data_IF_911683675781
#
_entry.id   IF_911683675781
#
_cell.length_a   1.000
_cell.length_b   1.000
_cell.length_c   1.000
_cell.angle_alpha   90.00
_cell.angle_beta   90.00
_cell.angle_gamma   90.00
#
_symmetry.space_group_name_H-M   'P 1'
#
loop_
_entity.id
_entity.type
_entity.pdbx_description
1 polymer ?
#
# COMPACT_ATOMS: atom_id res chain seq x y z
N UNK A 1 18.06 2.13 5.93
CA UNK A 1 19.58 2.82 6.19
C UNK A 1 20.44 2.72 7.55
N UNK A 2 21.44 3.48 7.70
CA UNK A 2 22.25 3.36 9.03
C UNK A 2 21.23 3.87 10.60
N UNK A 3 20.45 4.88 10.21
CA UNK A 3 19.82 5.73 11.32
C UNK A 3 18.80 4.98 11.32
N UNK A 4 18.17 3.76 9.92
CA UNK A 4 16.88 3.40 10.43
C UNK A 4 16.14 3.05 12.05
N UNK A 5 16.79 2.00 12.86
CA UNK A 5 16.57 2.41 13.92
C UNK A 5 16.10 3.16 14.83
N UNK A 6 17.01 4.25 14.71
CA UNK A 6 17.22 5.85 15.79
C UNK A 6 16.64 6.43 15.26
N UNK A 7 15.58 6.48 14.07
CA UNK A 7 14.78 7.60 13.59
C UNK A 7 13.29 6.63 13.66
N UNK A 8 13.33 5.14 13.71
CA UNK A 8 12.00 4.67 14.39
C UNK A 8 11.75 4.63 15.33
N UNK A 9 13.07 4.35 16.67
CA UNK A 9 12.46 4.50 17.74
C UNK A 9 12.02 5.58 18.44
N UNK A 10 12.63 6.61 18.05
CA UNK A 10 11.79 8.46 18.10
C UNK A 10 10.64 8.31 18.55
N UNK A 11 9.85 7.47 17.50
CA UNK A 11 7.99 7.85 17.11
C UNK A 11 7.70 7.12 18.58
N UNK A 12 8.26 6.30 19.41
CA UNK A 12 7.45 5.55 20.44
C UNK A 12 7.55 5.92 21.72
N UNK A 13 6.04 7.35 21.24
CA UNK A 13 5.71 8.22 22.97
C UNK A 13 4.93 7.23 23.16
N UNK A 14 4.50 7.46 24.59
CA UNK A 14 3.40 6.78 25.66
C UNK A 14 2.10 6.38 24.59
N UNK A 15 1.71 5.19 24.62
CA UNK A 15 0.75 4.71 24.19
C UNK A 15 0.98 4.80 22.31
N UNK A 16 2.02 4.72 22.24
CA UNK A 16 2.31 4.49 20.85
C UNK A 16 3.23 2.60 20.93
N UNK A 17 1.84 1.74 20.49
CA UNK A 17 2.99 0.48 20.30
C UNK A 17 3.47 0.25 18.92
N UNK A 18 2.84 0.68 17.96
CA UNK A 18 4.01 0.18 16.64
C UNK A 18 4.09 1.28 16.26
N UNK A 19 5.05 1.75 15.51
CA UNK A 19 5.43 2.38 14.48
C UNK A 19 6.35 1.30 13.23
N UNK A 20 5.24 1.88 12.28
CA UNK A 20 5.65 1.81 10.52
C UNK A 20 6.48 2.72 9.50
N UNK A 21 7.31 2.31 8.99
CA UNK A 21 8.20 3.37 7.70
C UNK A 21 7.58 2.88 6.53
N UNK A 22 7.84 3.86 5.80
CA UNK A 22 7.87 3.81 4.00
C UNK A 22 8.54 2.60 3.74
N UNK A 23 7.96 1.72 2.78
CA UNK A 23 8.96 0.79 2.11
C UNK A 23 8.82 1.37 0.29
N UNK A 24 9.78 2.08 0.31
CA UNK A 24 10.00 1.75 -1.59
C UNK A 24 10.38 0.72 -2.35
N UNK A 25 9.61 0.68 -3.28
CA UNK A 25 9.75 -0.46 -4.75
C UNK A 25 10.86 0.13 -5.54
N UNK A 26 12.19 -0.77 -5.72
CA UNK A 26 13.31 0.00 -6.58
C UNK A 26 13.56 -1.36 -7.63
N UNK A 27 13.42 -0.82 -9.23
CA UNK A 27 14.16 -1.40 -9.69
C UNK A 27 13.75 -1.25 -11.45
N UNK A 28 14.57 -1.77 -12.27
CA UNK A 28 15.54 -1.16 -13.50
C UNK A 28 14.34 -0.94 -14.68
N UNK A 29 13.69 -2.03 -14.71
CA UNK A 29 12.69 -2.19 -15.70
C UNK A 29 11.63 -0.96 -15.58
N UNK A 30 10.79 -1.00 -16.82
CA UNK A 30 9.62 -0.14 -16.85
C UNK A 30 8.84 -0.65 -15.93
N UNK A 31 8.19 -1.95 -16.47
CA UNK A 31 7.46 -2.60 -14.89
C UNK A 31 7.73 -2.63 -13.17
N UNK A 32 8.95 -2.18 -13.39
CA UNK A 32 9.29 -2.56 -11.66
C UNK A 32 9.29 -0.99 -11.63
N UNK A 33 9.66 0.05 -12.42
CA UNK A 33 9.22 1.45 -12.06
C UNK A 33 7.74 1.94 -11.55
N UNK A 34 6.99 1.03 -12.96
CA UNK A 34 5.23 1.60 -12.36
C UNK A 34 4.71 1.23 -11.30
N UNK A 35 5.75 -0.24 -11.42
CA UNK A 35 4.84 -0.93 -9.43
C UNK A 35 5.76 -0.09 -8.22
N UNK A 36 7.00 0.57 -8.68
CA UNK A 36 7.95 1.64 -7.28
C UNK A 36 6.76 2.95 -7.26
N UNK A 37 5.87 3.66 -8.80
CA UNK A 37 5.24 4.45 -8.59
C UNK A 37 3.67 3.96 -7.87
N UNK A 38 3.53 3.19 -8.28
CA UNK A 38 2.11 2.70 -7.65
C UNK A 38 1.85 2.59 -6.28
N UNK A 39 3.27 1.87 -5.27
CA UNK A 39 3.28 1.41 -4.47
C UNK A 39 3.85 3.07 -3.57
N UNK A 40 4.69 3.93 -3.85
CA UNK A 40 4.68 5.30 -3.50
C UNK A 40 3.47 5.98 -3.32
N UNK A 41 2.23 5.98 -4.31
CA UNK A 41 1.27 6.21 -4.11
C UNK A 41 0.28 5.74 -3.19
N UNK A 42 0.06 4.65 -2.85
CA UNK A 42 -0.36 3.53 -1.73
C UNK A 42 0.20 4.10 -0.64
N UNK A 43 1.20 4.21 0.02
CA UNK A 43 2.14 4.72 0.86
C UNK A 43 1.93 6.17 1.41
N UNK A 44 1.56 6.96 0.86
CA UNK A 44 1.17 7.94 0.38
C UNK A 44 -0.19 8.50 1.41
N UNK A 45 -0.90 7.59 0.29
CA UNK A 45 -3.01 7.23 1.36
C UNK A 45 -2.60 6.47 2.38
N UNK A 46 -1.67 5.70 2.73
CA UNK A 46 -1.47 5.11 3.77
C UNK A 46 -1.16 6.21 5.17
N UNK A 47 -0.10 7.21 4.54
CA UNK A 47 0.32 8.20 5.58
C UNK A 47 -1.04 9.08 6.10
N UNK A 48 -1.51 9.35 4.82
CA UNK A 48 -2.95 10.22 5.38
C UNK A 48 -3.83 9.85 6.00
N UNK A 49 -4.67 8.14 5.82
CA UNK A 49 -5.42 7.26 6.32
C UNK A 49 -4.86 7.37 8.11
N UNK A 50 -3.36 7.49 8.44
CA UNK A 50 -2.97 7.04 9.33
C UNK A 50 -3.12 8.17 10.44
N UNK A 51 -3.23 9.21 9.97
CA UNK A 51 -3.43 11.02 10.44
C UNK A 51 -5.48 11.22 11.05
N UNK A 52 -6.01 10.38 10.67
CA UNK A 52 -7.36 9.67 10.73
C UNK A 52 -7.57 8.79 11.57
N UNK A 53 -6.92 8.06 11.64
CA UNK A 53 -7.14 6.26 12.34
C UNK A 53 -6.38 5.09 11.73
N UNK A 54 -6.14 4.49 12.80
CA UNK A 54 -4.82 3.59 12.66
C UNK A 54 -5.74 2.44 11.46
N UNK A 55 -5.04 1.89 10.28
CA UNK A 55 -5.71 1.33 9.00
C UNK A 55 -4.76 -0.16 8.80
N UNK A 56 -3.61 0.28 8.99
CA UNK A 56 -2.15 -0.91 8.67
C UNK A 56 -1.21 -0.82 9.01
N UNK A 57 -0.24 -1.81 8.83
CA UNK A 57 0.98 -1.32 9.21
C UNK A 57 1.74 -2.25 7.83
N UNK A 58 3.05 -1.79 7.42
CA UNK A 58 3.68 -2.29 6.45
C UNK A 58 4.38 -3.34 7.16
N UNK A 59 4.41 -4.36 6.79
CA UNK A 59 5.17 -5.40 7.74
C UNK A 59 7.03 -5.62 7.38
N UNK A 60 7.49 -5.42 6.41
CA UNK A 60 8.52 -5.33 6.12
C UNK A 60 9.38 -3.92 6.29
N UNK A 61 8.36 -3.08 6.91
CA UNK A 61 9.32 -1.96 7.76
C UNK A 61 8.41 -1.37 9.10
N UNK A 62 8.82 -1.99 10.24
CA UNK A 62 7.67 -2.00 11.39
C UNK A 62 9.03 -2.62 12.51
N UNK A 63 8.35 -1.65 13.93
CA UNK A 63 9.14 -1.63 14.71
C UNK A 63 7.75 -2.29 15.64
N UNK A 64 7.67 -2.77 16.77
CA UNK A 64 6.54 -3.04 17.86
C UNK A 64 7.25 -2.34 19.38
N UNK A 65 6.32 -1.92 20.29
CA UNK A 65 7.16 -1.39 21.81
C UNK A 65 6.76 -3.11 22.23
N UNK A 66 7.73 -3.41 23.17
CA UNK A 66 8.00 -4.98 23.39
C UNK A 66 6.70 -5.23 24.16
N UNK A 67 6.30 -4.35 25.10
CA UNK A 67 5.06 -4.03 26.11
C UNK A 67 3.66 -4.56 25.60
N UNK A 68 3.75 -3.67 24.06
CA UNK A 68 2.46 -3.66 23.43
C UNK A 68 1.87 -5.07 22.57
N UNK A 69 3.49 -5.92 22.42
CA UNK A 69 3.64 -7.14 21.54
C UNK A 69 3.17 -8.15 22.51
N UNK A 70 3.45 -8.21 23.91
CA UNK A 70 3.19 -9.31 25.14
C UNK A 70 2.44 -8.91 25.40
N UNK A 71 1.31 -8.06 25.93
CA UNK A 71 -0.18 -7.84 25.93
C UNK A 71 -0.94 -8.91 24.94
N UNK A 72 -0.87 -9.01 23.66
CA UNK A 72 -1.70 -9.75 22.75
C UNK A 72 -1.03 -11.29 22.75
N UNK A 73 0.13 -11.25 23.32
CA UNK A 73 0.48 -12.64 23.62
C UNK A 73 1.84 -13.09 21.92
N UNK A 74 1.52 -11.99 21.67
CA UNK A 74 2.97 -12.27 20.69
C UNK A 74 2.31 -12.70 19.06
N UNK A 75 3.16 -13.15 18.11
CA UNK A 75 2.40 -13.66 16.74
C UNK A 75 2.12 -15.35 17.09
N UNK A 76 2.83 -15.84 18.28
CA UNK A 76 2.78 -17.15 18.59
C UNK A 76 1.28 -17.32 19.03
N UNK A 77 0.42 -16.44 19.51
CA UNK A 77 -1.05 -16.43 19.93
C UNK A 77 -2.01 -15.83 18.47
N UNK A 78 -1.58 -15.51 17.30
CA UNK A 78 -2.26 -15.23 15.86
C UNK A 78 -2.47 -16.42 15.65
N UNK A 79 -3.72 -16.79 15.00
CA UNK A 79 -4.23 -17.28 13.93
C UNK A 79 -2.94 -17.42 12.58
N UNK A 80 -2.95 -18.43 11.94
CA UNK A 80 -2.27 -18.27 10.39
C UNK A 80 -3.03 -17.33 9.63
N UNK A 81 -2.56 -16.53 9.45
CA UNK A 81 -2.52 -15.69 8.10
C UNK A 81 -1.89 -15.28 6.70
N UNK A 82 -2.30 -15.28 5.55
CA UNK A 82 -1.53 -14.47 4.27
C UNK A 82 -0.93 -13.05 5.00
N UNK A 83 -1.43 -12.73 5.67
CA UNK A 83 -0.65 -10.94 6.26
C UNK A 83 -0.29 -11.42 7.63
N UNK A 84 0.22 -11.61 8.24
CA UNK A 84 0.50 -12.16 9.99
C UNK A 84 0.94 -10.44 10.20
N UNK A 85 1.63 -9.43 9.31
CA UNK A 85 1.65 -7.88 9.66
C UNK A 85 0.36 -6.95 10.09
N UNK A 86 -0.56 -7.59 9.39
CA UNK A 86 -1.98 -7.11 9.76
C UNK A 86 -2.53 -7.77 10.57
N UNK A 87 -2.48 -9.20 11.16
CA UNK A 87 -3.19 -9.43 12.50
C UNK A 87 -2.31 -8.61 13.71
N UNK A 88 -1.20 -8.71 13.79
CA UNK A 88 -0.45 -8.32 15.20
C UNK A 88 -0.50 -6.89 14.76
N UNK A 89 -0.66 -6.06 13.73
CA UNK A 89 -1.80 -4.52 14.18
C UNK A 89 -2.58 -4.85 14.58
N UNK A 90 -3.71 -5.33 14.26
CA UNK A 90 -5.05 -5.62 14.75
C UNK A 90 -5.02 -5.79 15.93
N UNK A 91 -4.12 -6.77 16.74
CA UNK A 91 -4.09 -7.19 18.27
C UNK A 91 -3.54 -5.96 18.76
N UNK A 92 -2.62 -5.36 18.90
CA UNK A 92 -2.00 -4.47 19.54
C UNK A 92 -3.11 -2.99 19.58
N UNK A 93 -3.56 -2.61 18.46
CA UNK A 93 -4.42 -1.85 18.40
C UNK A 93 -5.55 -1.94 19.03
N UNK A 94 -6.15 -3.12 19.24
CA UNK A 94 -7.43 -3.40 19.70
C UNK A 94 -7.15 -3.06 21.46
N UNK A 95 -5.90 -3.73 21.68
CA UNK A 95 -5.61 -3.29 23.23
C UNK A 95 -5.65 -2.18 23.69
N UNK A 96 -6.00 -1.00 22.82
CA UNK A 96 -5.61 0.40 22.76
C UNK A 96 -4.89 1.27 22.58
N UNK A 97 -3.64 0.89 21.75
CA UNK A 97 -2.41 0.90 21.30
C UNK A 97 -2.45 1.69 20.23
N UNK A 98 -1.78 2.98 20.37
CA UNK A 98 -1.64 3.74 18.88
C UNK A 98 -0.98 3.39 17.85
N UNK A 99 -1.18 3.74 16.53
CA UNK A 99 0.33 3.35 15.74
C UNK A 99 0.55 4.74 14.85
N UNK A 100 1.68 4.89 14.33
CA UNK A 100 2.28 5.61 13.70
C UNK A 100 2.87 5.65 12.50
N UNK A 101 2.42 5.53 11.58
CA UNK A 101 3.33 5.41 9.83
C UNK A 101 3.79 6.64 9.34
N UNK A 102 5.23 6.17 9.11
CA UNK A 102 6.29 7.52 8.58
C UNK A 102 7.04 7.33 7.33
N UNK A 103 6.69 9.04 6.97
CA UNK A 103 7.39 9.22 5.47
C UNK A 103 8.17 9.94 6.18
N UNK A 104 9.56 9.62 5.88
CA UNK A 104 10.37 10.80 5.81
C UNK A 104 11.98 9.34 4.94
N UNK A 105 12.84 10.09 4.85
CA UNK A 105 14.08 9.33 4.30
C UNK A 105 14.99 8.42 5.32
N UNK A 106 15.21 8.66 6.50
CA UNK A 106 15.58 7.89 7.54
C UNK A 106 15.06 6.26 7.31
N UNK A 107 13.97 6.60 7.69
CA UNK A 107 13.24 5.66 7.54
C UNK A 107 12.98 4.47 6.13
N UNK A 108 13.60 4.82 4.86
CA UNK A 108 13.15 3.98 4.13
C UNK A 108 13.28 3.21 3.67
N UNK A 109 12.62 1.42 3.92
CA UNK A 109 12.84 0.63 3.31
C UNK A 109 12.97 0.34 2.17
N UNK A 110 13.71 -0.68 1.65
CA UNK A 110 13.86 -0.90 -0.26
C UNK A 110 13.19 -2.09 0.02
N UNK A 111 12.36 -2.54 -1.45
CA UNK A 111 11.63 -3.65 -1.83
C UNK A 111 11.74 -3.87 -3.19
N UNK A 112 12.41 -5.21 -3.42
CA UNK A 112 12.40 -5.82 -5.03
C UNK A 112 10.89 -5.76 -5.55
N UNK A 113 10.50 -5.30 -6.94
CA UNK A 113 9.22 -5.47 -7.67
C UNK A 113 9.03 -7.13 -7.47
N UNK A 114 7.86 -7.33 -8.02
CA UNK A 114 7.25 -8.53 -8.59
C UNK A 114 7.98 -8.67 -9.96
N UNK A 115 8.85 -10.00 -9.98
CA UNK A 115 9.65 -10.10 -11.57
C UNK A 115 8.58 -10.75 -12.73
N UNK A 116 7.06 -10.88 -12.69
CA UNK A 116 6.55 -10.79 -13.72
C UNK A 116 4.88 -10.26 -13.21
N UNK A 117 3.89 -10.17 -14.55
CA UNK A 117 2.38 -9.79 -13.67
C UNK A 117 2.22 -10.97 -13.03
N UNK A 118 1.89 -12.14 -13.41
CA UNK A 118 1.52 -13.42 -12.67
C UNK A 118 1.87 -13.05 -11.14
N UNK A 119 3.03 -13.19 -10.90
CA UNK A 119 3.65 -12.91 -9.53
C UNK A 119 3.19 -11.70 -8.42
N UNK A 120 2.50 -10.47 -9.56
CA UNK A 120 2.22 -9.11 -9.30
C UNK A 120 0.96 -9.78 -8.93
N UNK A 121 0.20 -10.42 -9.91
CA UNK A 121 -1.24 -10.35 -9.26
C UNK A 121 -1.45 -11.36 -8.22
N UNK A 122 -0.30 -12.83 -8.08
CA UNK A 122 -0.50 -13.77 -6.90
C UNK A 122 -0.27 -12.32 -5.89
N UNK A 123 0.63 -11.38 -5.58
CA UNK A 123 0.79 -10.29 -4.54
C UNK A 123 -0.27 -9.88 -4.22
N UNK A 124 -1.05 -9.34 -5.21
CA UNK A 124 -2.41 -8.76 -5.32
C UNK A 124 -3.38 -9.38 -4.72
N UNK A 125 -3.53 -10.38 -4.95
CA UNK A 125 -4.69 -11.49 -4.82
C UNK A 125 -4.34 -11.91 -2.69
N UNK A 126 -2.98 -11.62 -2.24
CA UNK A 126 -3.09 -11.92 -1.07
C UNK A 126 -3.70 -10.46 0.02
N UNK A 127 -2.98 -9.58 -1.08
CA UNK A 127 -3.14 -7.84 -0.18
C UNK A 127 -4.69 -7.83 -0.11
N UNK A 128 -5.39 -8.74 -1.28
CA UNK A 128 -6.80 -8.25 -1.29
C UNK A 128 -7.39 -8.92 -0.62
N UNK A 129 -7.04 -10.45 -0.32
CA UNK A 129 -7.71 -11.39 1.03
C UNK A 129 -7.10 -10.94 2.29
N UNK A 130 -6.41 -9.89 2.40
CA UNK A 130 -5.96 -9.46 4.16
C UNK A 130 -6.54 -8.13 3.88
N UNK A 131 -6.98 -7.61 3.04
CA UNK A 131 -7.65 -6.06 2.75
C UNK A 131 -9.29 -6.10 3.00
N UNK A 132 -9.71 -7.43 3.18
CA UNK A 132 -11.04 -7.32 3.25
C UNK A 132 -11.58 -7.82 4.79
N UNK A 133 -10.62 -7.68 5.76
CA UNK A 133 -10.59 -7.39 7.35
C UNK A 133 -10.50 -6.31 7.73
N UNK A 134 -10.26 -5.15 6.79
CA UNK A 134 -10.06 -3.82 6.67
C UNK A 134 -11.85 -3.01 7.54
N UNK A 135 -11.02 -1.96 8.07
CA UNK A 135 -12.48 -1.14 8.34
C UNK A 135 -13.29 -1.30 7.01
N UNK A 136 -14.86 -1.11 7.50
CA UNK A 136 -15.82 -0.75 6.11
C UNK A 136 -15.45 0.31 5.62
N UNK A 137 -14.79 1.48 6.11
CA UNK A 137 -14.85 2.86 5.65
C UNK A 137 -13.70 2.86 4.85
N UNK A 138 -12.79 2.31 5.46
CA UNK A 138 -11.81 1.87 4.31
C UNK A 138 -11.40 0.96 3.05
N UNK A 139 -12.53 -0.03 2.85
CA UNK A 139 -13.07 -0.79 2.70
C UNK A 139 -13.82 0.13 1.41
N UNK A 140 -14.64 0.94 2.18
CA UNK A 140 -15.43 1.72 0.70
C UNK A 140 -14.44 2.62 -0.01
N UNK A 141 -13.62 3.18 0.55
CA UNK A 141 -12.73 4.12 -0.10
C UNK A 141 -11.97 3.80 -1.22
N UNK A 142 -11.62 2.38 -0.86
CA UNK A 142 -10.98 1.60 -1.69
C UNK A 142 -11.49 1.05 -2.94
N UNK A 143 -12.99 0.52 -2.63
CA UNK A 143 -13.86 0.43 -3.85
C UNK A 143 -14.39 1.49 -4.71
N UNK A 144 -14.39 3.17 -4.06
CA UNK A 144 -14.93 4.45 -4.80
C UNK A 144 -13.19 4.52 -5.21
N UNK A 145 -12.05 4.36 -5.18
CA UNK A 145 -10.93 4.49 -5.86
C UNK A 145 -11.08 3.03 -7.18
N UNK A 146 -11.82 2.23 -6.94
CA UNK A 146 -11.21 1.30 -8.24
C UNK A 146 -12.52 1.52 -9.20
N UNK A 147 -13.89 1.43 -8.72
CA UNK A 147 -14.95 1.93 -9.51
C UNK A 147 -14.84 3.08 -10.59
N UNK A 148 -13.89 3.68 -9.87
CA UNK A 148 -13.17 5.31 -11.04
C UNK A 148 -13.21 4.32 -12.34
N UNK A 149 -12.43 3.28 -12.87
CA UNK A 149 -11.74 3.02 -14.08
C UNK A 149 -12.77 2.74 -14.87
N UNK A 150 -13.53 1.50 -14.58
CA UNK A 150 -15.14 0.87 -15.86
C UNK A 150 -15.60 2.23 -16.20
N UNK A 151 -16.03 3.60 -14.77
CA UNK A 151 -16.78 4.61 -14.77
C UNK A 151 -15.94 5.51 -16.55
N UNK A 152 -14.76 5.27 -15.92
CA UNK A 152 -14.34 6.52 -16.55
C UNK A 152 -14.43 5.80 -18.34
N UNK A 153 -14.12 4.47 -18.17
CA UNK A 153 -14.56 3.99 -19.83
C UNK A 153 -15.61 4.03 -20.49
N UNK A 154 -16.41 3.79 -19.61
CA UNK A 154 -17.69 4.40 -19.67
C UNK A 154 -18.06 5.76 -20.33
N UNK A 155 -17.53 6.30 -19.80
CA UNK A 155 -17.26 8.05 -19.84
C UNK A 155 -16.87 8.12 -21.20
N UNK A 156 -16.24 7.56 -21.54
CA UNK A 156 -15.03 7.97 -22.86
C UNK A 156 -15.95 7.59 -24.12
N UNK A 157 -16.82 6.05 -23.74
CA UNK A 157 -17.86 5.86 -24.88
C UNK A 157 -18.85 6.98 -24.59
N UNK A 158 -19.43 7.18 -24.06
CA UNK A 158 -20.65 8.17 -23.95
C UNK A 158 -20.28 9.66 -24.19
N UNK A 159 -18.94 10.42 -23.67
CA UNK A 159 -18.47 11.53 -24.13
C UNK A 159 -17.51 11.84 -23.94
N UNK A 160 -16.78 11.71 -24.93
CA UNK A 160 -15.16 11.85 -25.11
C UNK A 160 -15.07 13.14 -24.63
N UNK A 161 -15.64 14.27 -24.47
CA UNK A 161 -14.85 15.76 -24.15
C UNK A 161 -14.95 15.33 -22.41
N UNK A 162 -15.82 14.94 -21.63
CA UNK A 162 -16.13 15.17 -20.25
C UNK A 162 -15.22 13.72 -19.59
N UNK A 163 -14.58 12.88 -20.50
CA UNK A 163 -13.75 11.78 -20.08
C UNK A 163 -12.74 12.72 -20.55
N UNK A 164 -12.25 13.06 -21.11
CA UNK A 164 -10.59 13.22 -20.67
C UNK A 164 -10.53 14.88 -20.22
N UNK A 165 -11.20 15.40 -19.96
CA UNK A 165 -10.88 16.25 -18.88
C UNK A 165 -11.11 15.78 -17.39
N UNK A 166 -12.00 14.70 -17.25
CA UNK A 166 -11.92 13.67 -15.72
C UNK A 166 -10.69 13.32 -15.58
N UNK A 167 -10.43 12.69 -16.69
CA UNK A 167 -9.00 11.88 -16.81
C UNK A 167 -7.66 12.61 -16.60
N UNK A 168 -7.29 13.78 -17.47
CA UNK A 168 -6.74 14.90 -17.34
C UNK A 168 -6.96 15.02 -15.79
N UNK A 169 -7.68 15.58 -15.52
CA UNK A 169 -7.85 16.25 -14.11
C UNK A 169 -7.43 15.06 -12.65
N UNK A 170 -7.51 13.89 -13.20
CA UNK A 170 -7.23 12.88 -12.09
C UNK A 170 -5.72 12.53 -12.50
N UNK A 171 -5.31 12.37 -13.30
CA UNK A 171 -3.75 12.39 -13.61
C UNK A 171 -2.74 13.41 -12.99
N UNK A 172 -3.31 14.64 -13.14
CA UNK A 172 -2.60 15.40 -12.60
C UNK A 172 -2.75 15.75 -11.15
N UNK A 173 -4.06 15.64 -10.37
CA UNK A 173 -3.94 15.40 -8.97
C UNK A 173 -2.86 14.18 -8.71
N UNK A 174 -2.99 13.32 -9.25
CA UNK A 174 -2.33 12.00 -8.63
C UNK A 174 -0.74 12.51 -8.65
N UNK A 175 -0.40 12.42 -10.06
CA UNK A 175 0.63 13.35 -10.40
C UNK A 175 1.45 13.85 -9.02
N UNK A 176 0.56 15.45 -9.08
CA UNK A 176 1.07 16.31 -7.69
C UNK A 176 1.26 15.27 -6.34
N UNK A 177 0.45 14.52 -6.41
CA UNK A 177 0.41 14.09 -5.08
C UNK A 177 1.89 12.76 -4.94
N UNK A 178 2.35 12.34 -6.25
CA UNK A 178 3.60 12.22 -6.43
C UNK A 178 4.54 12.46 -5.84
N UNK A 179 4.37 13.54 -6.58
CA UNK A 179 5.63 14.70 -6.56
C UNK A 179 5.86 15.07 -5.49
N UNK A 180 4.54 15.06 -4.14
CA UNK A 180 4.68 15.55 -3.02
C UNK A 180 5.26 14.62 -2.03
N UNK A 181 5.14 13.60 -2.37
CA UNK A 181 5.68 12.27 -1.45
C UNK A 181 7.01 11.97 -2.26
N UNK A 182 7.52 12.46 -2.94
CA UNK A 182 8.65 11.99 -3.64
C UNK A 182 9.63 13.16 -2.75
N UNK A 183 9.15 14.24 -3.13
CA UNK A 183 9.69 15.60 -2.21
C UNK A 183 10.40 15.68 -0.54
N UNK A 184 8.59 14.51 -0.11
CA UNK A 184 9.36 14.82 0.72
C UNK A 184 10.34 13.22 1.14
N UNK A 185 10.79 12.22 0.56
CA UNK A 185 11.29 11.33 0.69
C UNK A 185 12.72 11.61 -0.20
N UNK A 186 13.17 13.06 -0.82
CA UNK A 186 13.95 13.35 -1.65
C UNK A 186 14.73 12.13 -2.31
N UNK A 187 13.29 11.49 -3.09
CA UNK A 187 13.51 11.15 -4.73
C UNK A 187 12.99 11.87 -5.57
N UNK A 188 13.60 11.63 -6.79
CA UNK A 188 13.66 11.75 -7.85
C UNK A 188 12.85 10.75 -8.73
N UNK A 189 11.34 11.84 -9.47
CA UNK A 189 10.98 10.86 -9.96
C UNK A 189 10.86 10.94 -12.00
N UNK A 190 10.89 10.60 -12.81
CA UNK A 190 10.77 10.90 -13.93
C UNK A 190 9.63 10.88 -14.62
N UNK A 191 9.36 12.32 -15.64
CA UNK A 191 8.34 12.46 -15.70
C UNK A 191 7.54 11.70 -17.19
N UNK A 192 8.33 11.18 -17.51
CA UNK A 192 8.01 9.94 -18.70
C UNK A 192 7.42 9.17 -18.05
N UNK A 193 7.90 8.40 -16.75
CA UNK A 193 7.09 7.13 -16.18
C UNK A 193 6.03 7.99 -15.69
N UNK A 194 5.41 8.54 -15.61
CA UNK A 194 3.99 9.08 -14.99
C UNK A 194 3.16 8.76 -15.98
N UNK A 195 3.31 9.25 -17.40
CA UNK A 195 2.66 8.96 -18.68
C UNK A 195 2.53 7.30 -18.22
N UNK A 196 3.40 6.88 -18.46
CA UNK A 196 3.66 4.98 -18.42
C UNK A 196 2.67 4.64 -17.14
N UNK A 197 2.83 5.16 -16.20
CA UNK A 197 2.37 4.69 -14.92
C UNK A 197 0.15 4.98 -15.14
N UNK A 198 0.00 6.24 -15.63
CA UNK A 198 -1.63 6.15 -16.06
C UNK A 198 -2.31 4.79 -16.67
N UNK A 199 -1.06 4.43 -17.75
CA UNK A 199 -1.51 3.20 -18.69
C UNK A 199 -1.30 2.43 -17.51
N UNK A 200 -0.40 1.63 -16.92
CA UNK A 200 -0.34 0.57 -16.09
C UNK A 200 -1.43 0.73 -15.66
N UNK A 201 -1.43 1.96 -14.00
CA UNK A 201 -2.61 1.78 -13.26
C UNK A 201 -4.08 1.59 -13.51
N UNK A 202 -4.40 1.77 -15.14
CA UNK A 202 -6.11 1.53 -15.95
C UNK A 202 -5.65 -0.19 -15.80
N UNK A 203 -4.72 -0.61 -16.55
CA UNK A 203 -4.21 -2.07 -17.05
C UNK A 203 -4.63 -3.19 -15.67
N UNK A 204 -3.74 -2.77 -14.67
CA UNK A 204 -3.95 -3.54 -13.20
C UNK A 204 -5.03 -3.01 -12.26
N UNK A 205 -5.03 -1.75 -12.92
CA UNK A 205 -6.97 -1.87 -12.01
C UNK A 205 -8.51 -2.62 -12.51
N UNK A 206 -8.31 -2.60 -13.40
CA UNK A 206 -8.85 -3.60 -14.24
C UNK A 206 -8.78 -5.46 -14.50
N UNK A 207 -7.68 -5.64 -14.25
CA UNK A 207 -6.95 -6.80 -14.29
C UNK A 207 -7.09 -7.74 -13.19
N UNK A 208 -6.89 -6.74 -12.05
CA UNK A 208 -6.77 -7.35 -10.20
C UNK A 208 -8.20 -7.56 -10.17
N UNK A 209 -9.37 -7.01 -10.17
CA UNK A 209 -10.50 -7.90 -9.36
C UNK A 209 -10.86 -9.00 -10.40
N UNK A 210 -10.64 -8.83 -11.46
CA UNK A 210 -11.27 -10.26 -12.86
C UNK A 210 -10.13 -11.45 -11.88
N UNK A 211 -8.77 -11.50 -11.87
CA UNK A 211 -8.03 -12.08 -11.21
C UNK A 211 -8.66 -12.63 -9.88
N UNK A 212 -8.95 -11.88 -9.39
CA UNK A 212 -9.22 -12.05 -7.06
C UNK A 212 -10.30 -12.92 -7.63
N UNK A 213 -11.06 -12.94 -8.73
CA UNK A 213 -12.40 -13.71 -8.59
C UNK A 213 -12.51 -15.15 -9.26
N UNK A 214 -10.91 -15.31 -9.87
CA UNK A 214 -10.49 -16.73 -10.43
C UNK A 214 -10.13 -17.90 -9.02
N UNK A 215 -10.73 -18.65 -9.31
CA UNK A 215 -10.45 -19.50 -8.26
C UNK A 215 -8.87 -20.55 -8.24
N UNK A 216 -8.25 -19.61 -8.49
CA UNK A 216 -6.46 -19.86 -8.66
C UNK A 216 -6.08 -19.97 -6.96
N UNK A 217 -5.68 -21.32 -6.92
CA UNK A 217 -4.81 -21.32 -5.47
C UNK A 217 -3.76 -20.41 -5.25
N UNK A 218 -3.63 -19.50 -4.00
CA UNK A 218 -2.91 -18.78 -3.44
C UNK A 218 -1.35 -19.63 -2.71
N UNK A 219 -0.72 -19.98 -3.66
CA UNK A 219 0.81 -20.10 -2.30
C UNK A 219 1.60 -19.22 -2.09
N UNK A 220 1.89 -19.77 -1.03
CA UNK A 220 2.93 -18.70 -0.19
C UNK A 220 3.42 -19.07 0.83
N UNK A 221 5.35 -19.17 0.84
CA UNK A 221 5.74 -19.81 1.99
C UNK A 221 6.10 -21.54 1.51
N UNK A 222 5.69 -21.97 1.05
CA UNK A 222 5.48 -23.83 0.33
C UNK A 222 3.79 -24.11 1.41
N UNK A 223 2.72 -23.11 1.77
CA UNK A 223 1.79 -23.59 2.09
C UNK A 223 0.68 -23.04 0.96
N UNK A 224 -0.16 -24.27 0.78
CA UNK A 224 -1.26 -23.54 0.25
C UNK A 224 -2.58 -23.59 0.80
N UNK A 225 -3.11 -21.85 0.63
CA UNK A 225 -3.48 -21.33 1.36
C UNK A 225 -5.21 -20.87 0.08
#
# INVERSE_FOLDING_TARGET
PQQWARAMVQYFKPGIGLVSGITVVKGQKLFDKMQGLEWLYYMGLLRMMDEISAVTAVGNNMALRKEAYWQTGGYESLDSSVTEDYKIFQAITSKGWHHKHLLMPEVIATSEPAPNLKDLMQQRKRWLRGGMELPKKVLGLVLLHNIYYPVAILLLLLNFKVAIIVLFFKAFIQDWFLYRQANILNLRLNRKNLVYYECYNYLISIITPIYFMLPLKTEWKQREI
#
